data_IF_747554854478
#
_entry.id   IF_747554854478
#
_cell.length_a   1.000
_cell.length_b   1.000
_cell.length_c   1.000
_cell.angle_alpha   90.00
_cell.angle_beta   90.00
_cell.angle_gamma   90.00
#
_symmetry.space_group_name_H-M   'P 1'
#
loop_
_entity.id
_entity.type
_entity.pdbx_description
1 polymer ?
#
# COMPACT_ATOMS: atom_id res chain seq x y z
N UNK A 1 -0.09 13.53 5.68
CA UNK A 1 -0.07 12.17 4.68
C UNK A 1 0.10 12.48 3.37
N UNK A 2 0.94 11.75 3.08
CA UNK A 2 0.67 12.16 0.81
C UNK A 2 0.59 10.61 0.04
N UNK A 3 0.35 10.99 -0.95
CA UNK A 3 -0.25 9.92 -1.71
C UNK A 3 0.89 9.81 -2.75
N UNK A 4 1.50 8.88 -2.99
CA UNK A 4 2.23 8.49 -3.77
C UNK A 4 1.78 7.90 -5.28
N UNK A 5 2.33 8.04 -6.43
CA UNK A 5 1.76 7.61 -7.26
C UNK A 5 3.05 6.38 -7.35
N UNK A 6 2.34 5.29 -8.68
CA UNK A 6 3.12 4.66 -9.14
C UNK A 6 4.64 4.66 -9.35
N UNK A 7 4.99 5.52 -10.17
CA UNK A 7 6.74 5.74 -10.03
C UNK A 7 7.57 5.74 -8.76
N UNK A 8 6.79 6.63 -7.61
CA UNK A 8 7.44 6.89 -6.60
C UNK A 8 7.14 5.08 -5.77
N UNK A 9 5.91 4.90 -5.59
CA UNK A 9 5.78 3.20 -5.16
C UNK A 9 6.86 2.16 -5.65
N UNK A 10 7.13 2.40 -6.61
CA UNK A 10 7.93 1.24 -7.53
C UNK A 10 9.48 1.84 -6.72
N UNK A 11 9.79 2.96 -6.97
CA UNK A 11 11.00 3.30 -6.25
C UNK A 11 11.29 2.72 -4.54
N UNK A 12 10.33 3.43 -4.12
CA UNK A 12 10.20 3.05 -2.69
C UNK A 12 10.07 1.66 -1.82
N UNK A 13 9.35 1.16 -3.12
CA UNK A 13 9.59 -0.44 -2.43
C UNK A 13 10.41 -1.33 -3.05
N UNK A 14 11.23 -1.32 -4.44
CA UNK A 14 12.03 -1.53 -4.69
C UNK A 14 11.81 -2.54 -5.94
N UNK A 15 10.23 -2.39 -6.30
CA UNK A 15 9.81 -2.87 -7.77
C UNK A 15 9.87 -2.59 -8.74
N UNK A 16 10.50 -3.46 -9.70
CA UNK A 16 11.10 -2.71 -11.07
C UNK A 16 9.45 -2.73 -11.95
N UNK A 17 8.36 -3.08 -11.93
CA UNK A 17 7.46 -3.34 -12.73
C UNK A 17 6.02 -2.86 -12.33
N UNK A 18 5.23 -2.38 -12.61
CA UNK A 18 3.64 -2.46 -12.56
C UNK A 18 3.07 -3.96 -12.37
N UNK A 19 3.46 -5.07 -12.90
CA UNK A 19 2.82 -6.00 -12.52
C UNK A 19 3.43 -6.55 -11.49
N UNK A 20 4.43 -6.40 -10.92
CA UNK A 20 5.15 -6.80 -9.74
C UNK A 20 4.26 -5.76 -8.40
N UNK A 21 3.82 -4.84 -8.37
CA UNK A 21 2.63 -3.94 -7.57
C UNK A 21 1.46 -5.04 -7.40
N UNK A 22 1.08 -4.99 -8.80
CA UNK A 22 -0.35 -5.57 -8.85
C UNK A 22 -0.40 -7.12 -8.49
N UNK A 23 0.54 -7.78 -8.30
CA UNK A 23 1.17 -8.91 -8.15
C UNK A 23 0.57 -9.10 -6.91
N UNK A 24 1.55 -8.21 -6.21
CA UNK A 24 1.74 -8.58 -4.53
C UNK A 24 0.30 -7.88 -4.09
N UNK A 25 -0.67 -7.19 -4.54
CA UNK A 25 -2.32 -6.82 -4.58
C UNK A 25 -2.83 -8.00 -4.23
N UNK A 26 -2.61 -8.67 -5.26
CA UNK A 26 -3.45 -10.23 -5.38
C UNK A 26 -2.93 -10.94 -4.45
N UNK A 27 -1.68 -11.35 -3.89
CA UNK A 27 -1.26 -12.03 -3.33
C UNK A 27 -1.69 -11.81 -1.54
N UNK A 28 -2.42 -10.33 -1.50
CA UNK A 28 -2.31 -9.79 -0.59
C UNK A 28 -1.42 -9.22 0.85
N UNK A 29 -0.05 -9.05 -0.36
CA UNK A 29 1.13 -8.75 0.16
C UNK A 29 1.20 -6.79 0.15
N UNK A 30 0.48 -6.71 -0.56
CA UNK A 30 0.18 -4.81 -0.83
C UNK A 30 -1.14 -4.40 -0.92
N UNK A 31 -1.32 -2.83 -0.06
CA UNK A 31 -2.73 -2.22 0.16
C UNK A 31 -2.77 -2.29 -1.20
N UNK A 32 -4.37 -1.72 -1.87
CA UNK A 32 -4.85 -1.46 -2.69
C UNK A 32 -4.59 -0.13 -3.55
N UNK A 33 -4.65 0.45 -4.84
CA UNK A 33 -4.35 1.61 -4.90
C UNK A 33 -6.03 2.36 -4.56
N UNK A 34 -5.75 3.87 -4.37
CA UNK A 34 -6.97 4.60 -4.13
C UNK A 34 -6.96 5.75 -5.61
N UNK A 35 -8.38 5.88 -5.70
CA UNK A 35 -8.47 6.67 -6.93
C UNK A 35 -8.39 7.83 -6.18
N UNK A 36 -7.38 8.99 -7.41
CA UNK A 36 -7.05 10.33 -6.90
C UNK A 36 -7.84 11.07 -8.16
N UNK A 37 -8.02 10.15 -9.44
CA UNK A 37 -8.84 11.26 -10.20
C UNK A 37 -9.45 9.81 -11.02
N UNK A 38 -9.88 10.76 -12.09
CA UNK A 38 -10.59 9.72 -13.58
C UNK A 38 -9.52 8.95 -13.68
N UNK A 39 -8.72 9.01 -14.30
CA UNK A 39 -7.53 8.25 -14.80
C UNK A 39 -6.20 8.03 -13.90
N UNK A 40 -6.24 8.43 -12.63
CA UNK A 40 -5.15 8.40 -11.42
C UNK A 40 -5.61 7.60 -10.36
N UNK A 41 -4.47 6.84 -10.31
CA UNK A 41 -4.66 6.39 -8.57
C UNK A 41 -3.01 6.04 -8.21
N UNK A 42 -3.13 6.44 -6.22
CA UNK A 42 -1.98 6.25 -5.76
C UNK A 42 -2.22 5.55 -4.38
N UNK A 43 -1.30 5.55 -3.87
CA UNK A 43 -1.09 4.53 -2.27
C UNK A 43 -0.54 6.16 -1.49
N UNK A 44 -1.09 5.77 -0.20
CA UNK A 44 -0.82 6.56 0.93
C UNK A 44 0.50 6.12 1.10
N UNK A 45 1.25 7.18 1.07
CA UNK A 45 2.92 6.79 1.54
C UNK A 45 3.02 6.70 2.99
N UNK A 46 1.95 6.39 4.24
CA UNK A 46 2.05 5.50 5.23
C UNK A 46 2.13 4.56 5.00
N UNK A 47 1.27 3.93 4.44
CA UNK A 47 0.70 2.24 4.14
C UNK A 47 2.36 1.82 3.51
N UNK A 48 2.84 2.59 2.42
CA UNK A 48 4.00 2.06 1.70
C UNK A 48 5.28 2.28 2.59
N UNK A 49 5.45 2.93 3.42
CA UNK A 49 6.67 3.11 4.26
C UNK A 49 6.37 1.80 5.33
N UNK A 50 4.97 1.63 6.16
CA UNK A 50 4.74 0.58 6.86
C UNK A 50 4.92 -0.67 6.34
N UNK A 51 4.65 -1.21 5.37
CA UNK A 51 4.52 -1.83 4.61
C UNK A 51 6.08 -2.43 4.37
N UNK A 52 7.11 -1.36 4.05
CA UNK A 52 8.39 -1.61 3.65
C UNK A 52 8.97 -1.48 5.21
N UNK A 53 8.89 -1.27 6.00
CA UNK A 53 9.23 -1.25 7.80
C UNK A 53 9.10 -2.91 7.91
N UNK A 54 7.97 -3.80 8.12
CA UNK A 54 7.99 -5.29 7.55
C UNK A 54 8.61 -5.71 7.06
N UNK A 55 9.02 -5.49 6.00
CA UNK A 55 9.60 -6.34 5.42
C UNK A 55 11.32 -6.22 5.80
N UNK A 56 11.45 -4.83 6.08
CA UNK A 56 13.16 -4.87 6.44
C UNK A 56 12.98 -5.18 8.07
N UNK A 57 11.62 -5.35 8.63
CA UNK A 57 11.95 -6.10 9.70
C UNK A 57 11.78 -7.82 9.85
N UNK A 58 11.77 -8.43 8.43
CA UNK A 58 11.69 -9.69 8.25
C UNK A 58 10.46 -10.22 8.27
N UNK A 59 9.27 -9.50 8.64
CA UNK A 59 8.06 -10.18 9.09
C UNK A 59 7.40 -11.27 7.81
N UNK A 60 7.02 -12.21 8.30
CA UNK A 60 6.42 -13.46 7.07
C UNK A 60 5.41 -12.68 6.17
N UNK A 61 5.19 -13.42 4.53
CA UNK A 61 3.36 -13.16 4.16
C UNK A 61 2.72 -13.58 4.88
N UNK A 62 2.67 -14.24 5.81
CA UNK A 62 1.06 -14.18 6.50
C UNK A 62 1.12 -12.45 7.79
N UNK A 63 2.18 -12.70 7.93
CA UNK A 63 2.20 -11.32 9.03
C UNK A 63 1.82 -10.08 8.23
N UNK A 64 2.52 -9.87 7.34
CA UNK A 64 2.23 -8.74 5.63
C UNK A 64 1.22 -8.81 5.29
N UNK A 65 0.48 -9.91 4.68
CA UNK A 65 -1.27 -10.37 4.76
C UNK A 65 -2.03 -9.20 5.84
N UNK A 66 -1.52 -10.09 7.05
CA UNK A 66 -2.28 -9.46 8.34
C UNK A 66 -2.06 -7.69 8.35
N UNK A 67 -0.70 -7.07 8.07
CA UNK A 67 -0.68 -5.80 8.08
C UNK A 67 -1.57 -5.22 7.52
N UNK A 68 -1.78 -5.75 5.73
CA UNK A 68 -2.18 -5.21 5.18
C UNK A 68 -4.17 -4.75 4.99
N UNK A 69 -4.53 -5.98 5.83
CA UNK A 69 -6.03 -6.07 6.30
C UNK A 69 -6.17 -4.85 7.54
N UNK A 70 -4.94 -4.48 8.30
CA UNK A 70 -5.40 -3.60 9.13
C UNK A 70 -5.53 -2.07 8.30
N UNK A 71 -4.40 -1.91 7.66
CA UNK A 71 -3.98 -0.54 6.52
C UNK A 71 -5.45 -0.07 6.01
N UNK A 72 -6.24 -1.68 5.66
CA UNK A 72 -7.31 -1.00 4.87
C UNK A 72 -8.06 -0.60 5.71
N UNK A 73 -8.57 -1.25 7.16
CA UNK A 73 -9.29 -1.28 8.05
C UNK A 73 -9.57 0.28 8.35
N UNK A 74 -8.40 0.91 8.26
CA UNK A 74 -7.64 2.03 9.00
C UNK A 74 -8.10 3.28 8.07
N UNK A 75 -8.38 2.61 6.82
CA UNK A 75 -9.03 3.78 5.74
C UNK A 75 -10.00 4.31 5.81
N UNK A 76 -10.91 3.36 6.35
CA UNK A 76 -12.11 3.41 6.48
C UNK A 76 -12.79 4.63 7.96
N UNK A 77 -11.78 4.10 8.89
CA UNK A 77 -11.97 4.96 10.41
C UNK A 77 -11.32 6.22 10.24
N UNK A 78 -10.39 6.21 9.05
CA UNK A 78 -10.00 7.84 8.75
C UNK A 78 -11.66 8.68 8.42
N UNK A 79 -11.98 7.70 6.96
CA UNK A 79 -13.13 8.54 6.31
C UNK A 79 -14.00 8.83 7.29
N UNK A 80 -14.11 8.17 8.24
CA UNK A 80 -15.23 8.24 9.05
C UNK A 80 -15.32 9.61 10.28
N UNK A 81 -13.71 9.89 10.56
CA UNK A 81 -13.40 10.61 11.26
C UNK A 81 -13.55 11.86 10.52
N UNK A 82 -13.33 11.94 9.29
CA UNK A 82 -13.90 13.70 8.67
C UNK A 82 -14.58 13.92 8.29
N UNK A 83 -15.82 13.08 8.66
CA UNK A 83 -17.07 13.20 8.30
C UNK A 83 -18.27 13.61 9.21
#
# INVERSE_FOLDING_TARGET
>A
MSIWRMPTVKVETGNKSHASIYSAIQAGTFTKPVKIGQRAVGWPSEEVKAINSARIAGKTDAEIKALVKRLHAKREQLALELV
#
